data_IF_223162969206
#
_entry.id   IF_223162969206
#
_cell.length_a   1.000
_cell.length_b   1.000
_cell.length_c   1.000
_cell.angle_alpha   90.00
_cell.angle_beta   90.00
_cell.angle_gamma   90.00
#
_symmetry.space_group_name_H-M   'P 1'
#
loop_
_entity.id
_entity.type
_entity.pdbx_description
1 polymer ?
#
# COMPACT_ATOMS: atom_id res chain seq x y z
N UNK A 1 -4.42 1.00 3.64
CA UNK A 1 -5.87 0.30 3.53
C UNK A 1 -6.10 0.21 4.51
N UNK A 2 -7.78 -0.84 4.68
CA UNK A 2 -8.01 -0.84 5.85
C UNK A 2 -8.83 -2.34 6.02
N UNK A 3 -8.88 -2.94 6.62
CA UNK A 3 -10.08 -3.90 6.55
C UNK A 3 -10.83 -3.62 7.85
N UNK A 4 -12.17 -4.00 8.18
CA UNK A 4 -12.94 -3.57 9.16
C UNK A 4 -14.08 -4.91 9.16
N UNK A 5 -13.66 -6.07 10.29
CA UNK A 5 -14.65 -7.49 10.40
C UNK A 5 -15.96 -6.95 11.46
N UNK A 6 -17.26 -7.10 11.03
CA UNK A 6 -18.25 -6.76 12.20
C UNK A 6 -18.39 -8.32 13.25
N UNK A 7 -18.69 -7.95 14.49
CA UNK A 7 -18.84 -9.66 15.49
C UNK A 7 -19.86 -8.62 16.47
N UNK A 8 -19.70 -9.23 17.68
CA UNK A 8 -20.45 -8.98 18.69
C UNK A 8 -19.84 -8.77 20.38
N UNK A 9 -18.78 -8.73 20.01
CA UNK A 9 -17.85 -8.20 21.63
C UNK A 9 -16.68 -7.09 21.56
N UNK A 10 -17.02 -5.57 21.65
CA UNK A 10 -16.14 -4.93 22.33
C UNK A 10 -15.26 -4.06 21.12
N UNK A 11 -14.85 -2.78 20.84
CA UNK A 11 -14.10 -2.31 20.16
C UNK A 11 -12.55 -2.88 20.32
N UNK A 12 -12.15 -3.00 18.82
CA UNK A 12 -10.26 -3.17 18.72
C UNK A 12 -9.80 -2.92 17.57
N UNK A 13 -8.53 -2.39 17.35
CA UNK A 13 -7.91 -2.25 16.12
C UNK A 13 -6.54 -2.77 16.26
N UNK A 14 -6.51 -3.65 15.09
CA UNK A 14 -4.80 -3.77 15.00
C UNK A 14 -4.26 -2.59 13.43
N UNK A 15 -3.11 -2.39 13.82
CA UNK A 15 -2.41 -1.32 12.81
C UNK A 15 -1.07 -2.11 12.11
N UNK A 16 -1.11 -2.29 10.82
CA UNK A 16 0.28 -3.28 10.66
C UNK A 16 0.81 -2.68 9.24
N UNK A 17 2.22 -2.28 9.66
CA UNK A 17 3.01 -1.45 8.56
C UNK A 17 4.13 -2.55 8.05
N UNK A 18 4.09 -2.58 7.14
CA UNK A 18 4.45 -3.75 6.29
C UNK A 18 6.37 -2.95 5.84
N UNK A 19 7.10 -3.40 6.11
CA UNK A 19 8.56 -3.40 4.77
C UNK A 19 8.42 -3.47 3.50
N UNK A 20 8.67 -2.69 2.19
CA UNK A 20 9.10 -3.14 0.99
C UNK A 20 9.94 -2.88 0.48
N UNK A 21 10.94 -4.26 0.25
CA UNK A 21 12.03 -4.68 0.17
C UNK A 21 12.36 -5.30 -1.17
N UNK A 22 12.92 -4.47 -2.25
CA UNK A 22 13.28 -4.94 -3.86
C UNK A 22 14.53 -5.34 -4.09
N UNK A 23 15.04 -6.52 -4.51
CA UNK A 23 16.61 -6.76 -4.64
C UNK A 23 16.38 -6.81 -5.96
N UNK A 24 17.56 -6.43 -7.10
CA UNK A 24 17.99 -6.93 -8.33
C UNK A 24 18.17 -8.23 -8.81
N UNK A 25 17.11 -8.63 -10.05
CA UNK A 25 17.58 -9.91 -10.66
C UNK A 25 19.06 -9.42 -11.20
N UNK A 26 19.78 -10.43 -11.60
CA UNK A 26 20.93 -10.22 -12.08
C UNK A 26 20.86 -10.65 -13.93
N UNK A 27 19.57 -10.85 -14.17
CA UNK A 27 19.59 -11.33 -15.88
C UNK A 27 18.88 -10.62 -16.42
N UNK A 28 18.19 -9.42 -16.65
CA UNK A 28 17.56 -8.94 -17.45
C UNK A 28 18.30 -7.55 -17.54
N UNK A 29 18.70 -7.40 -18.94
CA UNK A 29 18.58 -5.82 -19.95
C UNK A 29 17.87 -6.30 -20.92
N UNK A 30 16.43 -5.98 -21.23
CA UNK A 30 15.81 -5.41 -21.55
C UNK A 30 15.21 -4.21 -21.98
N UNK A 31 14.91 -3.54 -22.82
CA UNK A 31 15.17 -2.45 -23.14
C UNK A 31 13.92 -1.35 -24.02
N UNK A 32 13.02 -1.57 -23.56
CA UNK A 32 11.68 -1.21 -23.84
C UNK A 32 10.46 -0.19 -23.22
N UNK A 33 11.49 0.69 -22.77
CA UNK A 33 11.12 2.01 -22.04
C UNK A 33 9.63 2.62 -22.66
N UNK A 34 9.38 2.52 -23.78
CA UNK A 34 8.18 3.12 -24.58
C UNK A 34 6.90 2.33 -24.03
N UNK A 35 6.67 1.33 -22.93
CA UNK A 35 5.95 0.83 -22.87
C UNK A 35 5.19 1.42 -21.33
N UNK A 36 6.09 2.03 -20.84
CA UNK A 36 5.61 3.15 -19.91
C UNK A 36 4.77 4.73 -20.17
N UNK A 37 5.40 5.04 -21.34
CA UNK A 37 4.63 6.39 -21.76
C UNK A 37 2.97 6.57 -21.85
N UNK A 38 2.63 4.85 -22.18
CA UNK A 38 1.24 5.58 -22.48
C UNK A 38 0.31 3.90 -22.03
N UNK A 39 0.48 3.77 -21.13
CA UNK A 39 -0.14 2.92 -19.98
C UNK A 39 -1.01 3.84 -19.38
N UNK A 40 -1.90 3.10 -19.22
CA UNK A 40 -3.06 4.18 -18.42
C UNK A 40 -2.64 3.40 -17.06
N UNK A 41 -2.37 4.65 -16.11
CA UNK A 41 -2.01 4.80 -14.53
C UNK A 41 -2.33 3.59 -13.85
N UNK A 42 -4.03 2.92 -14.06
CA UNK A 42 -4.53 1.83 -13.34
C UNK A 42 -4.23 0.46 -14.25
N UNK A 43 -3.48 0.30 -15.05
CA UNK A 43 -3.30 -0.92 -16.11
C UNK A 43 -1.73 -1.21 -15.37
N UNK A 44 -0.91 0.13 -14.70
CA UNK A 44 0.17 -0.16 -14.36
C UNK A 44 0.44 -0.74 -12.83
N UNK A 45 -0.86 0.38 -12.24
CA UNK A 45 -0.97 -0.19 -10.87
C UNK A 45 -1.19 -1.73 -10.78
N UNK A 46 -1.89 -2.63 -11.43
CA UNK A 46 -2.63 -3.99 -11.32
C UNK A 46 -1.63 -4.14 -11.85
N UNK A 47 -0.43 -4.00 -12.40
CA UNK A 47 0.75 -4.82 -13.13
C UNK A 47 2.09 -5.10 -12.03
N UNK A 48 1.74 -3.72 -11.57
CA UNK A 48 3.21 -3.63 -10.91
C UNK A 48 3.80 -3.26 -9.51
N UNK A 49 2.36 -2.87 -8.88
CA UNK A 49 2.21 -2.91 -7.74
C UNK A 49 2.45 -4.46 -6.64
N UNK A 50 3.25 -4.33 -5.87
CA UNK A 50 2.82 -5.56 -5.27
C UNK A 50 1.98 -6.24 -4.23
N UNK A 51 1.63 -6.96 -4.41
CA UNK A 51 0.96 -7.90 -3.44
C UNK A 51 1.03 -8.32 -2.35
N UNK A 52 0.21 -8.14 -1.36
CA UNK A 52 0.55 -8.80 0.10
C UNK A 52 0.38 -10.02 -0.12
N UNK A 53 1.35 -10.85 0.79
CA UNK A 53 1.61 -12.05 1.45
C UNK A 53 0.85 -13.07 1.53
N UNK A 54 0.21 -14.12 1.83
CA UNK A 54 -0.68 -15.13 2.99
C UNK A 54 -0.03 -14.44 4.04
N UNK A 55 0.60 -14.62 4.51
CA UNK A 55 1.35 -14.19 6.25
C UNK A 55 0.82 -12.59 6.44
N UNK A 56 0.30 -11.90 5.32
CA UNK A 56 -0.64 -11.00 6.19
C UNK A 56 -1.70 -11.04 6.28
N UNK A 57 -2.82 -12.02 5.59
CA UNK A 57 -4.17 -12.08 5.57
C UNK A 57 -4.00 -12.97 6.63
N UNK A 58 -2.72 -13.83 6.85
CA UNK A 58 -2.99 -15.12 8.12
C UNK A 58 -3.23 -13.97 9.56
N UNK A 59 -2.10 -13.33 9.61
CA UNK A 59 -1.91 -12.38 11.01
C UNK A 59 -3.74 -11.46 11.20
N UNK A 60 -3.89 -10.65 10.23
CA UNK A 60 -5.04 -10.26 9.92
C UNK A 60 -6.31 -11.37 10.43
N UNK A 61 -6.85 -12.24 9.83
CA UNK A 61 -7.26 -13.67 10.16
C UNK A 61 -7.39 -13.88 11.59
N UNK A 62 -5.93 -14.42 12.00
CA UNK A 62 -5.76 -14.70 13.40
C UNK A 62 -6.08 -13.55 14.48
N UNK A 63 -5.99 -12.40 13.90
CA UNK A 63 -6.21 -10.89 15.22
C UNK A 63 -7.75 -10.96 15.38
N UNK A 64 -8.00 -11.41 14.11
CA UNK A 64 -9.95 -11.65 13.68
C UNK A 64 -10.68 -12.29 14.71
N UNK A 65 -9.84 -13.64 14.45
CA UNK A 65 -10.41 -14.69 15.02
C UNK A 65 -10.43 -14.77 16.57
N UNK A 66 -9.35 -13.81 17.06
CA UNK A 66 -9.51 -13.75 18.73
C UNK A 66 -10.70 -13.53 19.18
N UNK A 67 -12.10 -12.27 18.47
CA UNK A 67 -12.87 -12.33 18.65
C UNK A 67 -14.46 -12.72 18.13
N UNK A 68 -14.00 -12.86 17.21
CA UNK A 68 -15.11 -13.46 16.70
C UNK A 68 -14.90 -14.67 15.70
N UNK A 69 -15.78 -15.73 15.74
CA UNK A 69 -15.68 -16.87 14.18
C UNK A 69 -16.21 -16.57 13.06
N UNK A 70 -17.18 -15.38 13.18
CA UNK A 70 -17.82 -15.13 11.94
C UNK A 70 -17.16 -13.78 10.97
N UNK A 71 -17.09 -14.30 10.00
CA UNK A 71 -16.00 -13.68 8.45
C UNK A 71 -17.17 -12.92 7.86
N UNK A 72 -18.07 -13.00 7.96
CA UNK A 72 -19.51 -12.75 7.40
C UNK A 72 -19.46 -11.64 6.57
N UNK A 73 -18.66 -10.93 6.67
CA UNK A 73 -18.44 -8.92 6.33
C UNK A 73 -17.52 -8.71 6.41
N UNK A 74 -16.46 -8.16 5.63
CA UNK A 74 -15.63 -7.17 5.91
C UNK A 74 -15.75 -5.98 5.01
N UNK A 75 -14.98 -4.73 5.53
CA UNK A 75 -14.84 -3.26 4.52
C UNK A 75 -13.33 -3.06 4.54
N UNK A 76 -12.99 -3.58 3.33
CA UNK A 76 -11.77 -2.86 2.32
C UNK A 76 -11.91 -1.47 2.30
N UNK A 77 -11.17 -0.62 2.82
CA UNK A 77 -11.25 0.89 2.57
C UNK A 77 -9.71 1.11 1.81
N UNK A 78 -10.11 1.74 0.65
CA UNK A 78 -9.00 2.04 0.17
C UNK A 78 -8.59 1.26 -0.94
N UNK A 79 -9.65 0.34 -1.19
CA UNK A 79 -9.30 -0.99 -2.46
C UNK A 79 -8.48 -0.73 -3.51
N UNK A 80 -7.82 0.32 -3.99
CA UNK A 80 -7.21 1.11 -5.63
C UNK A 80 -7.99 0.07 -6.56
N UNK A 81 -7.62 -0.76 -7.22
CA UNK A 81 -7.92 -1.72 -8.45
C UNK A 81 -7.75 -2.90 -8.00
N UNK A 82 -8.23 -3.21 -6.59
CA UNK A 82 -8.79 -4.34 -5.81
C UNK A 82 -7.80 -5.25 -5.63
N UNK A 83 -6.20 -5.19 -5.52
CA UNK A 83 -5.21 -6.10 -5.45
C UNK A 83 -5.32 -7.17 -3.86
N UNK A 84 -6.18 -6.19 -2.81
CA UNK A 84 -6.54 -6.44 -1.79
C UNK A 84 -7.70 -7.01 -1.44
N UNK A 85 -8.57 -6.57 -1.90
CA UNK A 85 -9.95 -6.47 -2.29
C UNK A 85 -10.15 -8.47 -2.93
N UNK A 86 -9.56 -8.64 -3.27
CA UNK A 86 -9.44 -10.25 -4.24
C UNK A 86 -8.90 -11.52 -3.43
N UNK A 87 -7.94 -10.96 -2.50
CA UNK A 87 -8.03 -11.79 -1.41
C UNK A 87 -8.66 -12.50 -0.66
N UNK A 88 -9.33 -10.89 -0.31
CA UNK A 88 -10.20 -10.72 1.16
C UNK A 88 -11.39 -11.07 0.82
N UNK A 89 -11.85 -11.32 -0.55
CA UNK A 89 -13.02 -11.70 -1.30
C UNK A 89 -13.34 -13.04 -1.10
N UNK A 90 -12.24 -13.93 -1.21
CA UNK A 90 -12.31 -15.24 -0.71
C UNK A 90 -13.30 -15.10 0.64
N UNK A 91 -13.15 -14.58 1.46
CA UNK A 91 -13.68 -14.82 2.97
C UNK A 91 -14.75 -13.63 3.33
N UNK A 92 -14.85 -12.20 2.47
CA UNK A 92 -15.68 -11.56 3.09
C UNK A 92 -16.40 -10.87 1.74
N UNK A 93 -17.80 -10.34 2.03
CA UNK A 93 -18.55 -9.76 0.81
C UNK A 93 -18.77 -8.70 0.59
N UNK A 94 -18.10 -7.74 0.92
CA UNK A 94 -18.27 -6.05 0.15
C UNK A 94 -17.19 -5.37 0.65
N UNK A 95 -17.01 -4.27 0.25
CA UNK A 95 -15.89 -3.46 0.26
C UNK A 95 -15.90 -1.44 -0.21
N UNK A 96 -15.27 -0.83 0.26
CA UNK A 96 -15.74 0.88 0.16
C UNK A 96 -14.16 1.51 -0.03
N UNK A 97 -14.34 2.92 -0.06
CA UNK A 97 -13.09 3.75 -0.01
C UNK A 97 -12.83 5.27 0.85
N UNK A 98 -11.77 5.50 1.21
CA UNK A 98 -11.15 6.40 1.48
C UNK A 98 -11.72 8.06 2.66
N UNK A 99 -10.60 8.45 3.70
CA UNK A 99 -11.80 9.19 4.95
C UNK A 99 -10.55 10.02 5.04
N UNK A 100 -10.94 10.81 5.33
CA UNK A 100 -10.66 11.84 6.94
C UNK A 100 -10.51 11.01 7.86
N UNK A 101 -9.25 11.20 8.63
CA UNK A 101 -9.55 10.56 10.09
C UNK A 101 -10.54 10.36 10.69
N UNK A 102 -10.52 11.40 11.24
CA UNK A 102 -12.40 12.04 12.05
C UNK A 102 -13.66 11.32 11.93
N UNK A 103 -13.34 11.89 10.48
CA UNK A 103 -15.03 11.59 10.03
C UNK A 103 -14.85 9.75 9.38
N UNK A 104 -13.60 8.97 9.58
CA UNK A 104 -13.60 7.79 9.17
C UNK A 104 -13.67 7.19 10.48
N UNK A 105 -13.33 7.08 11.59
CA UNK A 105 -13.02 6.49 13.27
C UNK A 105 -14.38 6.98 13.63
N UNK A 106 -15.13 7.99 13.50
CA UNK A 106 -16.48 8.08 13.51
C UNK A 106 -17.94 7.50 12.48
N UNK A 107 -17.46 7.18 11.54
CA UNK A 107 -17.95 6.33 10.73
C UNK A 107 -17.55 4.64 10.99
N UNK A 108 -16.46 4.04 11.54
CA UNK A 108 -15.92 3.10 12.10
C UNK A 108 -16.63 2.48 13.24
N UNK A 109 -17.21 3.67 13.93
CA UNK A 109 -18.16 3.90 15.15
C UNK A 109 -19.52 3.07 14.55
N UNK A 110 -20.13 4.25 13.80
CA UNK A 110 -21.39 3.62 13.42
C UNK A 110 -21.48 2.50 12.37
N UNK A 111 -20.24 1.63 11.94
CA UNK A 111 -20.62 0.34 10.96
C UNK A 111 -20.27 -0.63 11.99
N UNK A 112 -18.84 -0.35 12.72
CA UNK A 112 -18.72 -1.63 13.04
C UNK A 112 -19.46 -2.13 14.66
N UNK A 113 -20.20 -3.46 14.54
CA UNK A 113 -20.67 -4.30 15.60
C UNK A 113 -19.97 -4.31 16.44
N UNK A 114 -20.44 -5.46 17.82
CA UNK A 114 -19.44 -4.76 19.09
C UNK A 114 -18.63 -6.12 18.84
N UNK A 115 -16.56 -5.74 19.07
CA UNK A 115 -16.15 -7.62 18.41
C UNK A 115 -15.66 -7.88 17.32
N UNK A 116 -16.24 -6.38 16.23
CA UNK A 116 -15.51 -6.31 14.68
C UNK A 116 -14.29 -5.81 15.66
N UNK A 117 -13.49 -6.29 14.13
CA UNK A 117 -12.11 -6.11 13.94
C UNK A 117 -11.89 -4.60 13.00
N UNK A 118 -10.98 -4.07 13.54
CA UNK A 118 -10.59 -2.44 12.07
C UNK A 118 -9.06 -2.92 12.21
N UNK A 119 -8.73 -3.19 11.04
CA UNK A 119 -7.54 -3.49 10.83
C UNK A 119 -6.61 -2.64 9.81
N UNK A 120 -6.11 -1.49 10.26
CA UNK A 120 -5.15 -0.41 9.07
C UNK A 120 -3.89 -0.89 8.77
N UNK A 121 -3.62 -1.26 7.87
CA UNK A 121 -2.75 -1.98 7.16
C UNK A 121 -1.87 -1.52 5.37
N UNK A 122 -0.89 -1.37 5.32
CA UNK A 122 -0.09 -0.99 4.21
C UNK A 122 1.62 -1.41 3.78
N UNK A 123 2.23 -0.29 3.32
CA UNK A 123 3.65 -0.51 2.75
C UNK A 123 3.30 0.98 2.76
N UNK A 124 4.81 1.55 3.07
CA UNK A 124 5.22 3.02 2.59
C UNK A 124 6.16 2.61 1.40
N UNK A 125 7.27 3.70 0.71
CA UNK A 125 8.27 3.71 0.05
C UNK A 125 8.90 2.54 0.25
N UNK A 126 9.29 1.91 -1.30
CA UNK A 126 10.66 0.14 -0.87
C UNK A 126 12.03 0.80 -0.33
N UNK A 127 12.97 0.09 0.22
CA UNK A 127 14.39 -0.06 0.04
C UNK A 127 14.57 -0.77 -1.21
N UNK A 128 16.28 -0.69 -1.82
CA UNK A 128 16.41 -1.47 -2.84
C UNK A 128 17.84 -2.16 -2.58
N UNK A 129 18.16 -3.16 -2.65
CA UNK A 129 19.58 -3.61 -2.85
C UNK A 129 20.02 -4.27 -3.86
N UNK A 130 21.65 -3.97 -4.40
CA UNK A 130 22.05 -3.76 -3.20
C UNK A 130 22.33 -1.84 -2.73
N UNK A 131 22.85 -1.68 -1.66
CA UNK A 131 22.84 -0.27 -0.81
C UNK A 131 22.93 0.75 -2.11
N UNK A 132 23.74 1.07 -2.80
CA UNK A 132 24.16 1.68 -3.59
C UNK A 132 22.83 2.17 -4.97
N UNK A 133 22.04 0.98 -4.79
CA UNK A 133 20.83 1.43 -5.79
C UNK A 133 19.79 2.61 -5.08
N UNK A 134 19.77 1.89 -3.59
CA UNK A 134 19.01 2.59 -2.51
C UNK A 134 19.52 3.83 -2.69
N UNK A 135 20.67 4.69 -2.20
CA UNK A 135 20.89 5.70 -2.34
C UNK A 135 20.79 6.38 -3.37
N UNK A 136 20.78 6.15 -4.65
CA UNK A 136 20.64 6.44 -5.95
C UNK A 136 18.99 6.73 -5.90
N UNK A 137 18.21 5.50 -5.56
CA UNK A 137 16.81 5.66 -5.41
C UNK A 137 15.88 6.22 -4.67
N UNK A 138 16.46 6.68 -3.36
CA UNK A 138 16.02 7.60 -2.27
C UNK A 138 16.64 8.74 -2.34
N UNK A 139 17.92 9.38 -3.33
CA UNK A 139 18.52 10.51 -3.72
C UNK A 139 17.08 10.95 -4.64
N UNK A 140 16.68 9.90 -5.39
CA UNK A 140 16.15 10.53 -6.89
C UNK A 140 14.24 10.62 -6.03
N UNK A 141 14.13 9.93 -5.17
CA UNK A 141 12.40 10.00 -4.41
C UNK A 141 12.61 11.40 -3.81
N UNK A 142 13.57 11.97 -2.81
CA UNK A 142 13.78 13.09 -2.13
C UNK A 142 14.01 14.58 -2.66
N UNK A 143 14.54 14.25 -3.92
CA UNK A 143 14.65 15.40 -4.75
C UNK A 143 13.94 15.79 -5.96
N UNK A 144 13.03 14.99 -6.54
CA UNK A 144 12.51 15.25 -7.63
C UNK A 144 10.70 15.09 -7.19
N UNK A 145 10.13 14.02 -6.32
CA UNK A 145 9.26 13.75 -5.73
C UNK A 145 8.37 14.52 -4.84
N UNK A 146 8.84 15.76 -4.29
CA UNK A 146 8.02 15.89 -3.23
C UNK A 146 7.08 17.11 -3.39
N UNK A 147 7.08 18.04 -4.59
CA UNK A 147 6.21 19.02 -4.79
C UNK A 147 4.83 18.12 -5.96
N UNK A 148 4.88 16.27 -6.22
CA UNK A 148 4.11 16.45 -6.50
C UNK A 148 3.17 15.18 -5.89
N UNK A 149 3.43 15.00 -4.55
CA UNK A 149 2.86 13.79 -3.71
C UNK A 149 1.60 14.64 -3.36
N UNK A 150 0.49 14.15 -3.05
CA UNK A 150 -0.42 14.72 -2.47
C UNK A 150 -0.96 14.81 -0.51
N UNK A 151 -1.13 15.50 0.00
CA UNK A 151 -1.23 15.78 1.22
C UNK A 151 -1.25 14.14 2.17
N UNK A 152 -1.56 12.88 1.42
CA UNK A 152 -1.98 11.82 2.43
C UNK A 152 -0.22 10.90 2.40
N UNK A 153 0.42 11.20 2.06
CA UNK A 153 1.87 10.77 1.44
C UNK A 153 2.26 10.84 2.92
N UNK A 154 2.87 11.69 4.01
CA UNK A 154 3.18 12.16 4.84
C UNK A 154 2.68 10.80 5.88
N UNK A 155 1.53 10.49 5.81
CA UNK A 155 0.73 9.68 6.61
C UNK A 155 0.93 8.38 6.30
N UNK A 156 1.23 7.89 5.34
CA UNK A 156 1.99 6.31 4.81
C UNK A 156 3.25 6.33 5.22
N UNK A 157 4.21 7.42 4.88
CA UNK A 157 5.84 7.86 5.34
C UNK A 157 5.99 7.24 6.66
N UNK A 158 5.14 8.42 7.53
CA UNK A 158 5.23 8.03 8.94
C UNK A 158 4.43 6.66 9.78
N UNK A 159 4.42 5.91 8.80
CA UNK A 159 3.43 4.59 9.30
C UNK A 159 2.05 4.99 9.76
N UNK A 160 1.47 5.60 9.36
CA UNK A 160 0.24 6.33 9.84
C UNK A 160 -0.07 6.30 11.53
N UNK A 161 1.24 6.80 12.43
CA UNK A 161 1.95 7.30 13.20
C UNK A 161 0.90 8.42 13.86
N UNK A 162 1.15 9.30 12.73
CA UNK A 162 0.67 10.30 12.80
C UNK A 162 -0.87 10.82 13.60
N UNK A 163 -1.77 9.54 13.49
CA UNK A 163 -3.14 9.42 14.07
C UNK A 163 -2.88 9.09 15.69
N UNK A 164 -3.83 9.38 16.04
CA UNK A 164 -4.15 8.96 17.56
C UNK A 164 -5.76 8.18 16.88
N UNK A 165 -5.27 7.10 17.48
CA UNK A 165 -6.26 5.74 17.64
C UNK A 165 -6.88 5.62 18.79
N UNK A 166 -8.84 5.80 18.60
CA UNK A 166 -9.62 6.06 19.63
C UNK A 166 -10.12 4.99 20.90
N UNK A 167 -9.50 3.60 20.00
CA UNK A 167 -9.79 2.58 20.76
C UNK A 167 -8.89 2.06 21.78
N UNK A 168 -9.42 1.60 22.75
CA UNK A 168 -8.53 0.65 23.91
C UNK A 168 -7.59 -0.20 23.34
N UNK A 169 -6.69 -0.52 23.92
CA UNK A 169 -5.96 -1.89 23.39
C UNK A 169 -5.43 -2.53 22.08
N UNK A 170 -5.31 -1.72 21.06
CA UNK A 170 -5.03 -1.37 20.06
C UNK A 170 -3.59 -1.74 19.74
N UNK A 171 -3.68 -2.59 18.84
CA UNK A 171 -1.96 -3.21 18.48
C UNK A 171 -1.64 -2.99 17.24
N UNK A 172 0.07 -2.69 17.54
CA UNK A 172 0.77 -2.38 16.19
C UNK A 172 2.05 -3.74 16.02
N UNK A 173 2.03 -4.35 14.75
CA UNK A 173 2.95 -4.80 13.89
C UNK A 173 3.25 -4.42 12.83
N UNK A 174 4.52 -4.18 13.00
CA UNK A 174 5.60 -3.54 11.87
C UNK A 174 6.79 -4.44 11.66
N UNK A 175 6.61 -5.84 11.90
CA UNK A 175 7.68 -6.42 11.98
C UNK A 175 7.43 -7.28 10.68
N UNK A 176 6.54 -7.15 9.44
CA UNK A 176 6.41 -7.78 8.31
C UNK A 176 6.85 -7.16 7.13
N UNK A 177 7.45 -8.03 6.34
CA UNK A 177 7.75 -7.35 4.97
C UNK A 177 7.74 -8.06 3.81
N UNK A 178 7.45 -7.36 2.93
CA UNK A 178 7.20 -7.60 1.45
C UNK A 178 8.75 -7.90 0.60
N UNK A 179 9.06 -8.97 0.12
CA UNK A 179 10.10 -8.94 -0.48
C UNK A 179 9.80 -9.41 -1.89
N UNK A 180 10.47 -8.53 -2.96
CA UNK A 180 10.25 -9.20 -4.57
C UNK A 180 11.77 -8.95 -4.84
N UNK A 181 12.25 -9.93 -5.91
CA UNK A 181 13.38 -10.05 -6.81
C UNK A 181 12.97 -9.65 -8.34
N UNK A 182 13.14 -8.54 -8.51
CA UNK A 182 12.88 -8.04 -9.26
C UNK A 182 13.67 -7.26 -10.53
N UNK A 183 13.68 -7.26 -11.63
CA UNK A 183 14.38 -6.09 -13.22
C UNK A 183 13.59 -5.05 -13.09
N UNK A 184 14.69 -4.66 -13.71
CA UNK A 184 14.68 -3.03 -13.77
C UNK A 184 13.55 -2.59 -14.46
N UNK A 185 13.16 -3.35 -15.22
CA UNK A 185 11.91 -2.45 -15.82
C UNK A 185 10.31 -2.97 -14.87
N UNK A 186 10.67 -4.34 -14.57
CA UNK A 186 9.08 -4.20 -12.98
C UNK A 186 9.55 -3.16 -12.76
N UNK A 187 10.58 -3.24 -11.95
CA UNK A 187 10.70 -1.56 -10.41
C UNK A 187 10.02 -0.19 -11.17
N UNK A 188 10.44 0.51 -12.60
CA UNK A 188 10.46 1.12 -13.21
C UNK A 188 8.78 1.30 -13.67
N UNK A 189 8.17 -0.11 -13.93
CA UNK A 189 6.88 -0.01 -13.92
C UNK A 189 6.30 0.16 -12.62
N UNK A 190 6.70 -0.31 -11.95
CA UNK A 190 6.19 -0.13 -10.39
C UNK A 190 6.12 1.58 -10.06
N UNK A 191 6.81 2.34 -10.51
CA UNK A 191 7.09 3.87 -10.36
C UNK A 191 6.41 4.61 -11.12
N UNK A 192 6.38 3.86 -12.41
CA UNK A 192 5.16 4.47 -13.22
C UNK A 192 3.70 4.58 -12.71
N UNK A 193 2.92 3.27 -11.76
CA UNK A 193 2.15 3.49 -11.04
C UNK A 193 2.23 4.43 -10.04
N UNK A 194 2.74 5.34 -9.78
CA UNK A 194 2.63 6.49 -8.49
C UNK A 194 2.24 7.52 -8.94
N UNK A 195 0.82 8.14 -8.34
CA UNK A 195 0.59 9.46 -8.35
C UNK A 195 0.96 10.45 -8.77
N UNK A 196 2.38 10.61 -7.84
CA UNK A 196 3.84 11.82 -8.43
C UNK A 196 4.39 11.41 -9.44
N UNK A 197 4.20 10.38 -9.82
CA UNK A 197 5.29 10.36 -11.38
C UNK A 197 3.96 10.71 -12.53
N UNK A 198 3.14 10.18 -12.37
CA UNK A 198 1.93 10.88 -13.31
C UNK A 198 1.58 12.23 -13.06
N UNK A 199 1.70 13.11 -11.85
CA UNK A 199 1.57 14.31 -11.73
C UNK A 199 2.93 15.18 -12.49
N UNK A 200 3.78 14.82 -12.48
CA UNK A 200 4.96 14.70 -12.68
C UNK A 200 5.02 14.87 -14.21
N UNK A 201 4.75 13.87 -14.57
CA UNK A 201 4.50 13.53 -15.95
C UNK A 201 3.58 14.66 -16.98
N UNK A 202 2.62 14.90 -16.39
CA UNK A 202 1.54 15.70 -16.85
C UNK A 202 1.95 17.35 -16.68
N UNK A 203 2.38 17.71 -15.78
CA UNK A 203 3.08 18.90 -15.42
C UNK A 203 4.23 19.52 -16.27
N UNK A 204 5.48 18.33 -16.41
CA UNK A 204 5.85 18.53 -17.38
C UNK A 204 6.30 17.71 -18.71
N UNK A 205 4.78 17.73 -19.74
CA UNK A 205 5.22 17.45 -20.73
C UNK A 205 5.32 17.88 -21.86
N UNK A 206 6.48 17.28 -22.64
CA UNK A 206 6.23 15.46 -23.23
C UNK A 206 7.53 15.05 -22.16
N UNK A 207 7.90 15.35 -21.14
CA UNK A 207 8.99 15.01 -21.02
C UNK A 207 8.48 13.73 -20.13
N UNK A 208 8.60 12.39 -20.19
CA UNK A 208 8.64 11.46 -19.16
C UNK A 208 9.97 11.56 -17.91
N UNK A 209 9.19 11.81 -16.53
CA UNK A 209 10.94 11.56 -15.33
C UNK A 209 11.48 10.01 -15.54
N UNK A 210 10.14 8.84 -15.88
CA UNK A 210 10.88 7.36 -15.64
C UNK A 210 12.33 7.03 -16.89
N UNK A 211 11.84 8.24 -18.03
CA UNK A 211 12.96 8.05 -19.24
C UNK A 211 14.28 8.66 -18.29
N UNK A 212 14.11 9.40 -17.79
CA UNK A 212 15.62 9.88 -16.76
C UNK A 212 16.16 8.98 -15.80
N UNK A 213 15.24 8.01 -15.13
CA UNK A 213 16.13 6.98 -14.07
C UNK A 213 16.72 6.36 -15.08
N UNK A 214 17.89 6.71 -15.59
CA UNK A 214 18.93 5.66 -16.04
C UNK A 214 19.52 5.49 -14.88
N UNK A 215 19.44 3.96 -14.50
CA UNK A 215 20.26 3.17 -13.80
C UNK A 215 21.55 2.64 -14.15
N UNK A 216 22.81 3.61 -14.07
CA UNK A 216 23.77 3.44 -14.88
C UNK A 216 24.66 2.72 -13.67
#
# INVERSE_FOLDING_TARGET
>A
MVLIQLSNIGKRVLTQTLSFQVRRQLTDMSSNWSLFTNAKQTELYAQYRPRYTEDVFKTILDYCGETSSDFSLAVDVGCGSGQSTEPLAKHFKRAFHWMDGTKFFAEVDRILKPGGSLVIYGYATCSLAPKELDDYFQKFYHSVLPEYWTGGRKAVEDKYTCFSIPYEGWKRNDDMTIEKDWSIDEFVGYLGSWSAVNEYNQKNSPANILEKVHLE
#
